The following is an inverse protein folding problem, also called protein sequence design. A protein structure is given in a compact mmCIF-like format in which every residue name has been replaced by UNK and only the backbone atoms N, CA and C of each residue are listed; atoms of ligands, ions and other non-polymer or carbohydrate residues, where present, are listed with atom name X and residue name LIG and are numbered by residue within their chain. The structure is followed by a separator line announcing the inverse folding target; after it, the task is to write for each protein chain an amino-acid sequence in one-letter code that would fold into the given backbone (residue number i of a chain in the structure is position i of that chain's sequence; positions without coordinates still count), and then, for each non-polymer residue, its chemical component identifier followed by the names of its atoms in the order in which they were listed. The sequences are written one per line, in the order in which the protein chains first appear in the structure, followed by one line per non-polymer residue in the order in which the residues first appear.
data_IF_438248832251
#
_entry.id   IF_438248832251
#
_cell.length_a   1.000
_cell.length_b   1.000
_cell.length_c   1.000
_cell.angle_alpha   90.00
_cell.angle_beta   90.00
_cell.angle_gamma   90.00
#
_symmetry.space_group_name_H-M   'P 1'
#
loop_
_entity.id
_entity.type
_entity.pdbx_description
1 polymer ?
#
# COMPACT_ATOMS: atom_id res chain seq x y z
N UNK A 1 -13.61 5.32 -20.63
CA UNK A 1 -12.72 6.56 -20.06
C UNK A 1 -11.80 5.76 -18.46
N UNK A 2 -10.61 5.91 -18.62
CA UNK A 2 -9.95 5.51 -17.58
C UNK A 2 -9.96 6.25 -16.33
N UNK A 3 -10.32 5.64 -15.27
CA UNK A 3 -10.84 6.49 -13.43
C UNK A 3 -9.48 6.91 -13.17
N UNK A 4 -9.59 8.20 -12.92
CA UNK A 4 -8.42 9.43 -12.38
C UNK A 4 -7.87 9.16 -11.35
N UNK A 5 -7.08 9.21 -11.25
CA UNK A 5 -6.21 9.41 -9.87
C UNK A 5 -6.65 9.67 -8.39
N UNK A 6 -7.34 10.75 -8.10
CA UNK A 6 -7.72 10.77 -7.42
C UNK A 6 -9.52 9.95 -7.13
N UNK A 7 -9.91 9.68 -8.09
CA UNK A 7 -10.72 8.69 -8.09
C UNK A 7 -10.79 7.45 -7.73
N UNK A 8 -9.73 6.95 -8.28
CA UNK A 8 -9.03 5.70 -7.91
C UNK A 8 -8.64 5.44 -6.27
N UNK A 9 -7.99 6.56 -5.82
CA UNK A 9 -7.79 6.94 -4.38
C UNK A 9 -9.42 7.17 -3.35
N UNK A 10 -10.17 7.64 -3.61
CA UNK A 10 -11.59 8.06 -3.26
C UNK A 10 -12.08 6.53 -3.14
N UNK A 11 -12.09 5.70 -4.41
CA UNK A 11 -12.49 4.37 -4.07
C UNK A 11 -12.30 3.26 -3.15
N UNK A 12 -10.70 3.67 -2.98
CA UNK A 12 -9.98 2.44 -2.18
C UNK A 12 -10.12 2.59 -0.62
N UNK A 13 -10.24 4.48 -0.57
CA UNK A 13 -10.61 4.80 0.87
C UNK A 13 -11.79 4.20 1.24
N UNK A 14 -13.05 4.22 0.58
CA UNK A 14 -14.48 4.07 1.02
C UNK A 14 -14.62 2.56 0.88
N UNK A 15 -13.42 1.80 0.42
CA UNK A 15 -13.27 0.05 0.52
C UNK A 15 -13.15 -0.05 1.94
N UNK A 16 -12.18 0.48 2.25
CA UNK A 16 -11.63 0.36 3.68
C UNK A 16 -12.55 0.45 5.16
N UNK A 17 -13.25 2.03 4.58
CA UNK A 17 -14.22 2.28 5.46
C UNK A 17 -15.57 1.50 5.70
N UNK A 18 -15.76 0.96 4.21
CA UNK A 18 -17.09 -0.18 4.36
C UNK A 18 -16.58 -1.58 5.10
N UNK A 19 -14.94 -1.98 5.00
CA UNK A 19 -14.64 -2.99 5.80
C UNK A 19 -14.22 -2.43 6.88
N UNK A 20 -13.72 -1.49 7.31
CA UNK A 20 -14.22 -0.98 8.99
C UNK A 20 -15.47 -0.83 9.36
N UNK A 21 -16.39 -0.42 9.06
CA UNK A 21 -18.21 -0.78 9.60
C UNK A 21 -18.70 -2.17 9.49
N UNK A 22 -17.80 -3.22 8.64
CA UNK A 22 -18.37 -4.57 8.77
C UNK A 22 -17.95 -5.18 10.00
N UNK A 23 -16.46 -5.02 10.28
CA UNK A 23 -15.69 -5.24 11.23
C UNK A 23 -16.44 -4.99 12.16
N UNK A 24 -16.64 -3.90 12.55
CA UNK A 24 -16.81 -3.00 14.12
C UNK A 24 -17.98 -3.41 14.20
N UNK A 25 -19.21 -3.38 13.14
CA UNK A 25 -20.77 -4.25 13.72
C UNK A 25 -20.16 -5.68 14.29
N UNK A 26 -19.23 -6.37 13.91
CA UNK A 26 -19.24 -8.05 14.09
C UNK A 26 -18.36 -7.73 15.30
N UNK A 27 -17.55 -7.05 15.44
CA UNK A 27 -16.93 -6.45 16.94
C UNK A 27 -18.21 -6.11 18.04
N UNK A 28 -18.89 -5.59 17.91
CA UNK A 28 -20.21 -5.04 18.93
C UNK A 28 -20.90 -6.01 18.75
N UNK A 29 -21.45 -7.03 18.29
CA UNK A 29 -22.09 -8.29 18.55
C UNK A 29 -21.27 -9.29 18.98
N UNK A 30 -20.25 -9.75 18.91
CA UNK A 30 -19.01 -10.23 19.88
C UNK A 30 -18.94 -9.68 21.12
N UNK A 31 -18.92 -8.86 21.24
CA UNK A 31 -19.16 -7.82 22.52
C UNK A 31 -20.49 -8.50 23.27
N UNK A 32 -20.96 -8.14 23.10
CA UNK A 32 -22.32 -8.35 23.37
C UNK A 32 -22.90 -9.86 23.72
N UNK A 33 -22.34 -10.50 23.27
CA UNK A 33 -22.49 -11.84 22.94
C UNK A 33 -21.81 -12.44 24.25
N UNK A 34 -20.60 -12.05 24.20
CA UNK A 34 -19.57 -11.91 25.93
C UNK A 34 -20.09 -11.67 26.84
N UNK A 35 -20.81 -10.37 27.11
CA UNK A 35 -21.44 -9.52 27.78
C UNK A 35 -22.58 -10.58 28.57
N UNK A 36 -23.63 -10.99 27.42
CA UNK A 36 -24.94 -11.63 27.48
C UNK A 36 -24.10 -13.27 28.36
N UNK A 37 -23.08 -13.83 28.05
CA UNK A 37 -22.87 -14.75 28.57
C UNK A 37 -22.24 -14.66 29.73
N UNK A 38 -21.47 -13.72 30.61
CA UNK A 38 -20.55 -13.13 31.46
C UNK A 38 -22.01 -12.80 32.73
N UNK A 39 -23.13 -12.59 32.14
CA UNK A 39 -24.25 -12.23 33.08
C UNK A 39 -24.63 -13.29 33.43
N UNK A 40 -24.60 -14.61 32.60
CA UNK A 40 -25.48 -15.67 34.06
C UNK A 40 -24.77 -16.17 34.61
N UNK A 41 -22.95 -15.81 34.64
CA UNK A 41 -22.44 -16.32 36.31
C UNK A 41 -22.66 -14.96 36.83
N UNK A 42 -23.51 -15.25 38.45
CA UNK A 42 -23.75 -14.13 39.41
C UNK A 42 -22.28 -13.41 39.68
N UNK A 43 -22.36 -12.28 40.05
CA UNK A 43 -21.35 -10.78 40.40
C UNK A 43 -20.42 -12.12 41.88
N UNK A 44 -18.89 -12.07 41.97
CA UNK A 44 -18.32 -12.59 42.92
C UNK A 44 -18.56 -14.13 43.13
N UNK A 45 -19.43 -15.06 42.15
CA UNK A 45 -19.49 -16.32 42.14
C UNK A 45 -17.43 -17.09 41.99
N UNK A 46 -17.15 -17.97 43.07
CA UNK A 46 -16.07 -18.72 42.80
C UNK A 46 -16.86 -19.97 42.12
N UNK A 47 -15.28 -20.26 41.51
CA UNK A 47 -15.49 -21.63 40.95
C UNK A 47 -15.29 -22.55 42.23
N UNK A 48 -16.36 -23.69 41.86
CA UNK A 48 -16.12 -24.88 42.87
C UNK A 48 -14.90 -25.95 42.77
N UNK A 49 -14.14 -25.52 43.39
CA UNK A 49 -12.82 -26.94 43.22
C UNK A 49 -13.26 -27.67 43.74
N UNK A 50 -12.99 -29.10 42.96
CA UNK A 50 -12.98 -30.51 43.42
C UNK A 50 -14.91 -30.91 43.55
N UNK A 51 -16.00 -30.12 43.02
CA UNK A 51 -17.29 -30.36 42.16
C UNK A 51 -17.25 -30.58 40.77
N UNK A 52 -18.13 -31.82 40.73
CA UNK A 52 -18.38 -32.38 39.61
C UNK A 52 -18.68 -31.17 38.36
N UNK A 53 -19.57 -30.05 38.83
CA UNK A 53 -19.19 -29.04 38.03
C UNK A 53 -18.51 -28.17 37.54
N UNK A 54 -17.07 -28.11 38.34
CA UNK A 54 -15.72 -27.10 38.42
C UNK A 54 -15.12 -27.50 36.04
N UNK A 55 -14.81 -28.73 36.08
CA UNK A 55 -14.67 -28.20 34.57
C UNK A 55 -15.64 -27.93 33.66
N UNK A 56 -16.72 -27.86 34.11
CA UNK A 56 -18.14 -27.24 33.00
C UNK A 56 -17.43 -25.68 32.99
N UNK A 57 -17.79 -25.34 34.50
CA UNK A 57 -17.72 -23.61 34.94
C UNK A 57 -16.67 -23.04 34.01
N UNK A 58 -15.19 -23.69 34.52
CA UNK A 58 -13.83 -23.54 33.97
C UNK A 58 -14.16 -23.21 32.39
N UNK A 59 -14.79 -24.36 31.59
CA UNK A 59 -14.95 -24.18 30.39
C UNK A 59 -15.56 -23.23 29.53
N UNK A 60 -16.85 -22.85 30.69
CA UNK A 60 -17.63 -21.75 30.21
C UNK A 60 -16.90 -20.56 30.44
N UNK A 61 -16.19 -20.26 31.08
CA UNK A 61 -15.53 -18.61 31.79
C UNK A 61 -14.52 -18.94 30.82
N UNK A 62 -13.94 -19.79 30.43
CA UNK A 62 -12.71 -19.56 28.86
C UNK A 62 -13.12 -19.50 27.55
N UNK A 63 -14.46 -19.85 27.47
CA UNK A 63 -15.37 -19.61 26.70
C UNK A 63 -15.63 -17.60 26.44
N UNK A 64 -16.34 -17.31 27.68
CA UNK A 64 -16.44 -15.85 27.57
C UNK A 64 -15.22 -14.72 26.97
N UNK A 65 -13.91 -15.46 27.81
CA UNK A 65 -12.72 -14.70 28.27
C UNK A 65 -12.23 -14.85 26.30
N UNK A 66 -11.95 -16.21 25.77
CA UNK A 66 -12.31 -16.13 24.11
C UNK A 66 -12.78 -15.06 23.43
N UNK A 67 -14.20 -15.18 23.86
CA UNK A 67 -15.10 -14.31 23.45
C UNK A 67 -14.55 -12.48 23.27
N UNK A 68 -14.84 -12.30 24.27
CA UNK A 68 -13.96 -11.27 24.60
C UNK A 68 -12.58 -10.78 23.70
N UNK A 69 -11.75 -11.24 24.16
CA UNK A 69 -10.82 -11.28 23.32
C UNK A 69 -10.50 -11.19 21.76
N UNK A 70 -11.91 -12.04 21.17
CA UNK A 70 -12.45 -11.89 19.69
C UNK A 70 -12.82 -10.72 19.96
N UNK A 71 -13.81 -10.35 20.12
CA UNK A 71 -14.38 -8.68 20.14
C UNK A 71 -13.31 -7.55 20.02
N UNK A 72 -11.89 -7.52 21.06
CA UNK A 72 -11.00 -6.37 20.79
C UNK A 72 -10.07 -6.96 19.64
N UNK A 73 -9.83 -7.86 19.33
CA UNK A 73 -9.09 -8.19 18.18
C UNK A 73 -9.76 -7.81 17.01
N UNK A 74 -11.10 -8.06 16.69
CA UNK A 74 -11.91 -7.56 15.74
C UNK A 74 -12.06 -5.73 15.79
N UNK A 75 -12.29 -5.34 17.08
CA UNK A 75 -12.12 -3.42 17.24
C UNK A 75 -10.97 -2.97 16.43
N UNK A 76 -9.64 -3.76 17.23
CA UNK A 76 -8.13 -3.14 16.42
C UNK A 76 -8.37 -3.07 14.88
N UNK A 77 -8.46 -5.08 14.38
CA UNK A 77 -8.85 -4.59 13.11
C UNK A 77 -9.89 -3.43 12.22
N UNK A 78 -11.56 -3.13 13.16
CA UNK A 78 -11.81 -2.45 12.34
C UNK A 78 -11.04 -0.39 12.52
N UNK A 79 -10.34 -0.52 14.27
CA UNK A 79 -9.47 0.94 13.72
C UNK A 79 -8.19 0.88 12.55
N UNK A 80 -7.56 -0.38 12.48
CA UNK A 80 -6.60 -0.59 11.52
C UNK A 80 -7.20 0.09 9.70
N UNK A 81 -8.18 -0.59 9.82
CA UNK A 81 -8.96 -0.30 8.45
C UNK A 81 -8.89 1.59 8.25
N UNK A 82 -10.07 1.79 9.40
CA UNK A 82 -9.76 3.37 9.74
C UNK A 82 -9.01 3.92 9.25
N UNK A 83 -7.88 3.75 10.22
CA UNK A 83 -6.68 4.51 10.12
C UNK A 83 -5.65 3.95 8.36
N UNK A 84 -6.01 2.93 7.75
CA UNK A 84 -5.59 2.98 6.32
C UNK A 84 -6.55 3.45 5.02
N UNK A 85 -7.70 3.77 5.62
CA UNK A 85 -8.52 4.52 4.86
C UNK A 85 -8.48 6.24 5.10
N UNK A 86 -7.60 6.48 6.20
CA UNK A 86 -7.25 7.58 6.80
C UNK A 86 -5.85 8.31 5.53
N UNK A 87 -5.20 7.28 5.70
CA UNK A 87 -3.33 7.51 5.00
C UNK A 87 -3.63 7.19 3.69
N UNK A 88 -4.73 7.14 3.38
CA UNK A 88 -4.92 6.93 1.77
C UNK A 88 -5.36 8.47 1.43
N UNK A 89 -6.60 9.31 1.95
CA UNK A 89 -6.54 10.30 1.89
C UNK A 89 -5.93 11.73 2.31
N UNK A 90 -5.26 11.33 3.59
CA UNK A 90 -4.09 12.03 3.71
C UNK A 90 -2.88 11.57 3.26
N UNK A 91 -2.25 10.88 2.69
CA UNK A 91 -1.07 10.42 2.66
C UNK A 91 -0.20 11.33 3.43
N UNK A 92 1.36 10.48 4.06
CA UNK A 92 2.20 11.29 4.56
C UNK A 92 3.29 11.10 3.69
N UNK A 93 3.81 10.11 2.69
CA UNK A 93 4.40 10.37 1.68
C UNK A 93 3.59 10.26 -0.05
N UNK A 94 4.33 11.39 -0.70
CA UNK A 94 3.34 11.69 -2.03
C UNK A 94 3.91 10.94 -3.03
N UNK A 95 2.95 10.16 -3.77
CA UNK A 95 2.66 8.75 -4.56
C UNK A 95 3.23 9.33 -5.82
N UNK A 96 4.42 9.11 -6.08
CA UNK A 96 4.80 9.51 -7.77
C UNK A 96 3.61 9.04 -9.02
N UNK A 97 2.47 8.40 -8.89
CA UNK A 97 1.22 8.53 -9.37
C UNK A 97 0.42 9.41 -9.49
N UNK A 98 0.71 10.29 -8.37
CA UNK A 98 -0.17 11.70 -8.13
C UNK A 98 0.14 12.47 -9.37
N UNK A 99 -0.55 13.11 -10.09
CA UNK A 99 -0.11 14.00 -11.39
C UNK A 99 0.26 15.14 -10.79
N UNK A 100 -0.64 15.74 -8.85
CA UNK A 100 0.56 16.77 -9.08
C UNK A 100 1.53 16.54 -7.85
N UNK A 101 1.83 15.04 -8.18
CA UNK A 101 2.96 14.89 -7.44
C UNK A 101 4.13 15.66 -6.77
N UNK A 102 4.70 16.79 -7.92
CA UNK A 102 5.63 17.63 -8.35
C UNK A 102 5.17 19.08 -7.74
N UNK A 103 3.94 19.56 -7.58
CA UNK A 103 3.30 20.22 -6.85
C UNK A 103 3.57 20.20 -5.73
N UNK A 104 2.86 18.80 -5.25
CA UNK A 104 3.35 18.88 -3.84
C UNK A 104 4.25 18.70 -3.13
N UNK A 105 5.61 17.84 -3.62
CA UNK A 105 6.39 18.35 -3.44
C UNK A 105 7.18 19.49 -3.16
N UNK A 106 7.22 20.49 -4.30
CA UNK A 106 7.63 21.79 -3.93
C UNK A 106 6.95 22.72 -2.90
N UNK A 107 5.54 22.43 -2.51
CA UNK A 107 5.05 23.23 -1.65
C UNK A 107 5.86 22.48 -0.05
N UNK A 108 6.17 21.16 0.01
CA UNK A 108 6.80 20.32 0.88
C UNK A 108 8.36 20.73 1.24
N UNK A 109 9.19 21.35 0.27
CA UNK A 109 9.95 21.79 0.38
C UNK A 109 10.09 23.33 1.10
N UNK A 110 9.43 23.97 0.39
CA UNK A 110 8.78 25.36 0.91
C UNK A 110 8.79 25.65 2.23
N UNK A 111 7.74 24.81 2.72
CA UNK A 111 7.17 24.90 4.19
C UNK A 111 8.44 24.38 4.56
N UNK A 112 9.64 23.16 4.61
CA UNK A 112 10.32 22.69 5.24
C UNK A 112 11.57 23.91 4.80
N UNK A 113 11.84 24.82 4.07
CA UNK A 113 12.69 25.89 3.95
C UNK A 113 12.47 27.18 4.73
N UNK A 114 10.57 27.34 5.29
CA UNK A 114 10.51 27.87 5.57
C UNK A 114 10.94 27.48 7.57
N UNK A 115 10.70 26.21 7.62
CA UNK A 115 10.44 25.80 9.09
C UNK A 115 12.12 25.76 9.51
N UNK A 116 13.34 25.43 8.63
CA UNK A 116 14.61 25.91 8.78
C UNK A 116 14.82 27.28 9.19
N UNK A 117 14.34 28.54 8.60
CA UNK A 117 14.47 29.46 9.01
C UNK A 117 14.40 29.71 10.19
N UNK A 118 12.80 28.96 10.60
CA UNK A 118 12.09 29.13 11.98
C UNK A 118 13.41 28.82 13.21
N UNK A 119 14.37 27.50 12.76
CA UNK A 119 14.86 26.97 13.73
C UNK A 119 16.20 27.91 14.20
N UNK A 120 16.83 28.29 12.74
CA UNK A 120 18.04 28.96 12.95
C UNK A 120 17.95 30.19 13.50
N UNK A 121 16.59 31.14 13.94
CA UNK A 121 16.23 31.95 14.20
C UNK A 121 16.21 31.87 15.48
N UNK A 122 16.06 30.66 16.44
CA UNK A 122 16.02 29.85 17.64
C UNK A 122 17.16 29.56 18.53
N UNK A 123 17.28 30.19 19.60
CA UNK A 123 18.61 29.34 20.39
C UNK A 123 18.25 27.64 21.01
N UNK A 124 19.37 26.92 20.95
CA UNK A 124 18.98 25.48 21.69
C UNK A 124 17.96 25.12 22.82
N UNK A 125 18.25 27.13 23.78
CA UNK A 125 16.84 26.60 24.86
C UNK A 125 15.69 26.24 24.97
N UNK A 126 15.19 27.36 23.69
CA UNK A 126 14.06 27.59 23.06
C UNK A 126 13.39 26.34 22.47
N UNK A 127 14.37 25.65 21.63
CA UNK A 127 13.52 24.50 20.67
C UNK A 127 13.63 23.54 21.93
N UNK A 128 14.21 23.37 23.26
CA UNK A 128 14.27 22.37 23.78
C UNK A 128 12.87 22.36 24.76
N UNK A 129 12.79 23.66 25.32
CA UNK A 129 11.17 24.21 25.80
C UNK A 129 10.30 23.89 25.19
N UNK A 130 9.92 24.24 23.77
CA UNK A 130 8.98 24.47 23.27
C UNK A 130 9.13 22.53 22.67
N UNK A 131 9.58 22.00 22.85
CA UNK A 131 9.74 20.30 22.64
C UNK A 131 8.92 20.18 23.84
N UNK A 132 9.26 20.61 24.80
CA UNK A 132 8.86 19.61 26.04
C UNK A 132 9.80 18.68 26.77
N UNK A 133 11.01 18.67 26.25
CA UNK A 133 11.99 17.41 26.62
C UNK A 133 12.39 17.47 28.08
N UNK A 134 12.80 16.10 28.69
CA UNK A 134 12.58 16.14 29.57
C UNK A 134 14.02 16.78 30.27
N UNK A 135 14.35 16.99 31.47
CA UNK A 135 15.47 17.50 31.94
C UNK A 135 16.61 16.72 31.79
N UNK A 136 16.62 15.56 31.77
CA UNK A 136 18.05 14.60 31.29
C UNK A 136 18.44 14.59 30.12
N UNK A 137 17.77 15.33 29.13
CA UNK A 137 18.36 15.69 28.01
C UNK A 137 19.19 16.84 27.74
N UNK A 138 19.02 17.65 28.88
CA UNK A 138 19.60 19.38 28.98
C UNK A 138 21.12 19.42 28.32
N UNK A 139 21.82 19.05 27.64
CA UNK A 139 23.47 19.53 27.28
C UNK A 139 23.00 19.12 25.64
N UNK A 140 21.93 18.42 25.17
CA UNK A 140 21.94 17.83 23.75
C UNK A 140 21.71 19.31 22.31
N UNK A 141 22.44 19.44 21.61
CA UNK A 141 22.20 20.28 20.58
C UNK A 141 21.04 19.64 19.47
N UNK A 142 19.73 20.10 20.02
CA UNK A 142 18.43 20.13 19.69
C UNK A 142 18.55 20.91 18.17
N UNK A 143 18.96 22.30 18.54
CA UNK A 143 18.88 22.94 16.79
C UNK A 143 19.67 22.08 15.54
N UNK A 144 21.38 21.57 16.03
CA UNK A 144 21.79 20.84 15.22
C UNK A 144 21.06 19.48 15.02
N UNK A 145 20.84 18.88 15.29
CA UNK A 145 19.69 17.60 15.03
C UNK A 145 18.69 18.21 14.14
N UNK A 146 17.71 19.10 14.68
CA UNK A 146 17.29 19.55 13.85
C UNK A 146 17.45 20.00 12.33
N UNK A 147 18.30 21.21 12.25
CA UNK A 147 19.03 21.47 11.30
C UNK A 147 19.83 20.09 10.28
N UNK A 148 20.03 19.48 10.89
CA UNK A 148 20.76 18.60 10.00
C UNK A 148 19.28 17.15 9.42
N UNK A 149 18.26 17.01 10.24
CA UNK A 149 17.28 16.25 9.89
C UNK A 149 16.76 17.10 9.03
N UNK A 150 16.59 17.96 8.75
CA UNK A 150 15.85 19.01 7.92
C UNK A 150 16.73 19.28 6.48
N UNK A 151 18.05 19.31 6.83
CA UNK A 151 18.86 19.53 5.55
C UNK A 151 18.81 18.20 4.56
N UNK A 152 18.54 16.79 5.59
CA UNK A 152 18.32 15.81 4.41
C UNK A 152 17.00 15.53 4.04
N UNK A 153 15.79 16.02 4.74
CA UNK A 153 14.77 15.67 4.01
C UNK A 153 14.37 16.95 2.63
N UNK A 154 15.10 17.87 2.96
CA UNK A 154 15.44 18.64 2.00
C UNK A 154 16.20 18.35 0.36
N UNK A 155 17.17 17.71 1.13
CA UNK A 155 17.73 16.99 -0.31
C UNK A 155 16.73 15.86 -1.07
N UNK A 156 16.60 14.80 0.15
CA UNK A 156 15.50 13.79 -0.50
C UNK A 156 14.37 14.18 -0.95
N UNK A 157 13.68 15.40 -0.90
CA UNK A 157 12.49 15.88 -1.45
C UNK A 157 12.69 16.65 -2.79
N UNK A 158 13.84 17.26 -2.99
CA UNK A 158 14.68 18.08 -4.19
C UNK A 158 14.99 16.97 -5.05
N UNK A 159 15.65 15.44 -4.79
CA UNK A 159 16.27 14.23 -5.49
C UNK A 159 14.59 13.92 -5.79
N UNK A 160 13.94 14.00 -5.38
CA UNK A 160 12.34 13.18 -5.79
C UNK A 160 11.52 13.92 -6.99
N UNK A 161 11.65 15.36 -6.70
CA UNK A 161 11.45 16.39 -7.49
C UNK A 161 11.96 15.96 -8.88
N UNK A 162 13.20 15.44 -8.86
CA UNK A 162 13.89 15.70 -10.05
C UNK A 162 13.54 14.20 -10.94
N UNK A 163 13.05 13.53 -9.73
CA UNK A 163 13.22 12.14 -10.53
C UNK A 163 11.70 11.74 -10.95
N UNK A 164 10.77 12.46 -10.46
CA UNK A 164 9.55 12.49 -10.74
C UNK A 164 9.18 12.93 -11.99
N UNK A 165 9.89 14.33 -11.88
CA UNK A 165 9.99 14.95 -13.10
C UNK A 165 10.95 14.27 -14.72
N UNK A 166 11.36 13.62 -14.34
CA UNK A 166 11.99 12.89 -15.64
C UNK A 166 11.39 11.69 -16.04
N UNK A 167 10.54 11.05 -14.97
CA UNK A 167 9.61 10.05 -15.54
C UNK A 167 8.22 10.49 -16.20
N UNK A 168 7.74 11.77 -15.77
CA UNK A 168 6.78 12.21 -16.39
C UNK A 168 7.42 13.26 -17.60
N UNK A 169 8.52 13.73 -17.80
CA UNK A 169 9.30 13.72 -19.40
C UNK A 169 9.15 12.72 -20.61
N UNK A 170 9.04 11.21 -20.27
CA UNK A 170 9.42 10.17 -20.88
C UNK A 170 7.71 10.26 -21.84
N UNK A 171 7.82 10.42 -23.15
CA UNK A 171 6.59 10.19 -23.86
C UNK A 171 6.06 8.90 -23.93
N UNK A 172 4.89 9.02 -23.80
CA UNK A 172 3.73 8.17 -24.46
C UNK A 172 3.92 7.19 -25.46
N UNK A 173 4.28 6.12 -25.45
CA UNK A 173 4.57 5.41 -26.74
C UNK A 173 3.73 3.85 -26.24
N UNK A 174 3.84 3.26 -27.51
CA UNK A 174 3.54 1.96 -28.09
C UNK A 174 3.95 1.24 -28.81
N UNK A 175 5.09 0.22 -28.71
CA UNK A 175 5.51 -0.25 -29.48
C UNK A 175 5.79 -2.37 -29.77
N UNK A 176 5.91 -3.17 -30.75
CA UNK A 176 5.64 -4.22 -30.71
C UNK A 176 6.94 -4.72 -31.17
N UNK A 177 6.94 -5.85 -29.86
CA UNK A 177 8.46 -6.75 -30.51
C UNK A 177 7.93 -8.18 -29.65
N UNK A 178 8.45 -9.27 -31.31
CA UNK A 178 8.11 -10.04 -30.80
C UNK A 178 6.76 -10.74 -30.86
N UNK A 179 5.65 -10.10 -31.34
CA UNK A 179 4.17 -10.35 -30.98
C UNK A 179 3.92 -9.77 -29.66
N UNK A 180 4.55 -9.36 -28.83
CA UNK A 180 4.94 -8.69 -27.31
C UNK A 180 4.36 -7.12 -27.68
N UNK A 181 3.65 -6.38 -27.26
CA UNK A 181 3.06 -5.14 -27.34
C UNK A 181 3.85 -4.72 -25.85
N UNK A 182 4.58 -3.54 -25.54
CA UNK A 182 5.16 -2.45 -24.42
C UNK A 182 4.46 -1.32 -24.78
N UNK A 183 3.52 -0.82 -23.85
CA UNK A 183 2.84 0.37 -23.81
C UNK A 183 3.68 1.06 -22.98
N UNK A 184 3.92 2.65 -22.66
CA UNK A 184 4.13 3.68 -21.85
C UNK A 184 3.14 4.33 -21.84
N UNK A 185 2.20 4.06 -20.49
CA UNK A 185 1.06 4.83 -20.22
C UNK A 185 0.85 5.59 -19.05
N UNK A 186 1.10 7.09 -19.37
CA UNK A 186 1.40 8.30 -18.66
C UNK A 186 0.21 8.36 -17.60
N UNK A 187 -1.29 8.02 -17.97
CA UNK A 187 -2.34 8.41 -17.35
C UNK A 187 -2.04 7.47 -15.86
N UNK A 188 -1.74 6.22 -16.10
CA UNK A 188 -1.38 5.08 -15.44
C UNK A 188 -0.28 5.03 -14.50
N UNK A 189 0.72 5.91 -15.04
CA UNK A 189 2.29 5.90 -14.66
C UNK A 189 2.67 4.54 -14.77
N UNK A 190 2.38 3.80 -15.89
CA UNK A 190 2.82 2.63 -15.86
C UNK A 190 3.66 1.76 -17.19
N UNK A 191 4.36 1.19 -17.16
CA UNK A 191 5.00 0.31 -18.02
C UNK A 191 4.16 -0.98 -18.00
N UNK A 192 3.88 -0.96 -19.74
CA UNK A 192 2.66 -2.19 -19.50
C UNK A 192 2.75 -3.04 -20.55
N UNK A 193 2.70 -4.67 -20.35
CA UNK A 193 3.22 -5.14 -21.45
C UNK A 193 2.36 -6.27 -21.66
N UNK A 194 1.96 -6.46 -22.54
CA UNK A 194 0.74 -7.19 -23.26
C UNK A 194 1.40 -8.60 -24.49
N UNK A 195 0.98 -9.64 -23.51
CA UNK A 195 1.09 -10.87 -24.33
C UNK A 195 0.31 -11.48 -24.86
N UNK A 196 0.24 -12.49 -26.49
CA UNK A 196 -0.87 -12.77 -27.59
C UNK A 196 -1.17 -14.06 -26.34
N UNK A 197 -0.32 -14.91 -25.80
CA UNK A 197 -0.82 -16.00 -24.73
C UNK A 197 -0.12 -15.93 -23.12
N UNK A 198 -0.23 -16.64 -22.80
CA UNK A 198 -0.42 -16.85 -21.24
C UNK A 198 1.38 -16.95 -21.22
N UNK A 199 2.38 -16.20 -20.80
CA UNK A 199 3.64 -16.32 -21.14
C UNK A 199 4.23 -17.44 -20.03
N UNK A 200 5.33 -18.19 -20.81
CA UNK A 200 6.12 -19.56 -20.49
C UNK A 200 5.96 -19.50 -18.65
N UNK A 201 6.11 -20.12 -17.98
CA UNK A 201 6.75 -19.91 -16.63
C UNK A 201 7.76 -19.49 -15.94
N UNK A 202 9.15 -19.44 -16.83
CA UNK A 202 10.04 -19.17 -16.39
C UNK A 202 10.27 -17.30 -17.24
N UNK A 203 9.39 -17.04 -17.94
CA UNK A 203 9.13 -15.57 -18.44
C UNK A 203 7.83 -14.89 -17.39
N UNK A 204 7.30 -15.55 -16.62
CA UNK A 204 6.69 -14.94 -15.19
C UNK A 204 7.46 -14.69 -14.68
N UNK A 205 8.34 -15.50 -14.20
CA UNK A 205 9.50 -15.31 -13.21
C UNK A 205 10.50 -14.39 -13.07
N UNK A 206 10.86 -14.75 -14.18
CA UNK A 206 11.87 -13.50 -15.04
C UNK A 206 10.99 -11.48 -14.60
N UNK A 207 9.92 -11.59 -15.38
CA UNK A 207 8.74 -10.16 -14.95
C UNK A 207 8.91 -10.11 -13.71
N UNK A 208 8.61 -11.33 -12.78
CA UNK A 208 8.36 -10.64 -11.06
C UNK A 208 9.76 -10.09 -10.82
N UNK A 209 11.00 -10.77 -11.32
CA UNK A 209 12.43 -10.35 -10.49
C UNK A 209 12.64 -9.11 -10.91
N UNK A 210 11.92 -8.48 -11.72
CA UNK A 210 12.12 -7.48 -12.77
C UNK A 210 11.39 -6.32 -11.99
N UNK A 211 10.49 -6.80 -10.76
CA UNK A 211 9.79 -5.86 -10.48
C UNK A 211 8.04 -5.42 -11.46
N UNK A 212 7.57 -6.59 -11.62
CA UNK A 212 6.80 -6.78 -13.08
C UNK A 212 5.44 -6.95 -12.37
N UNK A 213 4.24 -6.78 -12.39
CA UNK A 213 3.30 -7.72 -11.39
C UNK A 213 1.72 -7.74 -12.46
N UNK A 214 1.28 -8.64 -12.38
CA UNK A 214 0.47 -8.92 -13.31
C UNK A 214 -0.88 -7.86 -12.97
N UNK A 215 -1.43 -7.48 -13.55
CA UNK A 215 -3.05 -6.77 -13.74
C UNK A 215 -4.08 -7.49 -14.29
N UNK A 216 -4.87 -8.16 -13.45
CA UNK A 216 -6.20 -9.09 -13.89
C UNK A 216 -6.75 -8.01 -14.57
N UNK A 217 -7.28 -6.87 -13.97
CA UNK A 217 -8.10 -5.77 -14.70
C UNK A 217 -7.61 -5.55 -16.74
N UNK A 218 -6.61 -4.96 -16.29
CA UNK A 218 -5.58 -4.93 -17.65
C UNK A 218 -5.26 -5.81 -18.55
N UNK A 219 -5.16 -7.02 -17.70
CA UNK A 219 -4.95 -8.20 -18.82
C UNK A 219 -3.17 -7.68 -19.13
N UNK A 220 -2.46 -7.32 -18.37
CA UNK A 220 -0.86 -6.68 -18.69
C UNK A 220 -0.13 -6.90 -17.32
N UNK A 221 0.98 -7.28 -17.46
CA UNK A 221 2.23 -7.46 -16.66
C UNK A 221 2.46 -5.44 -16.88
N UNK A 222 3.02 -5.08 -15.14
CA UNK A 222 2.98 -3.70 -15.28
C UNK A 222 3.61 -3.74 -14.34
N UNK A 223 4.78 -2.34 -14.42
CA UNK A 223 5.75 -1.82 -13.62
C UNK A 223 5.67 -0.66 -13.62
N UNK A 224 5.75 0.18 -12.49
CA UNK A 224 5.76 2.11 -12.75
C UNK A 224 6.55 2.68 -13.39
N UNK A 225 6.83 3.62 -14.36
CA UNK A 225 7.15 4.32 -15.40
C UNK A 225 8.73 4.51 -14.70
N UNK A 226 9.85 4.16 -15.11
CA UNK A 226 11.35 4.17 -15.13
C UNK A 226 12.59 3.77 -16.55
N UNK A 227 13.58 4.63 -16.69
CA UNK A 227 14.27 3.63 -17.78
C UNK A 227 14.56 2.44 -17.64
N UNK A 228 14.74 1.96 -16.40
CA UNK A 228 14.99 0.46 -15.13
C UNK A 228 13.61 -0.59 -16.17
N UNK A 229 12.62 0.19 -16.19
CA UNK A 229 11.42 -0.18 -16.58
C UNK A 229 11.10 -1.10 -18.18
N UNK A 230 11.67 0.23 -18.93
CA UNK A 230 11.39 0.50 -20.17
C UNK A 230 12.67 -0.80 -21.01
N UNK A 231 13.94 -0.45 -20.03
CA UNK A 231 14.89 -1.86 -20.42
C UNK A 231 14.68 -2.86 -20.17
N UNK A 232 14.13 -3.18 -19.24
CA UNK A 232 13.79 -4.35 -19.00
C UNK A 232 12.76 -5.33 -19.66
N UNK A 233 11.82 -4.39 -19.99
CA UNK A 233 10.32 -4.62 -20.68
C UNK A 233 10.80 -5.26 -22.27
N UNK A 234 11.70 -4.21 -22.89
CA UNK A 234 12.47 -4.55 -23.96
C UNK A 234 13.10 -5.75 -24.23
N UNK A 235 14.13 -5.78 -23.22
CA UNK A 235 15.00 -7.47 -23.10
C UNK A 235 13.78 -8.46 -22.99
N UNK A 236 13.00 -8.30 -21.88
CA UNK A 236 11.85 -9.76 -21.81
C UNK A 236 10.99 -10.09 -23.17
N UNK A 237 10.96 -8.55 -24.06
CA UNK A 237 10.08 -8.74 -25.46
C UNK A 237 11.26 -9.36 -26.69
N UNK A 238 12.52 -9.03 -26.34
CA UNK A 238 13.53 -9.28 -27.70
C UNK A 238 14.05 -10.74 -27.01
N UNK A 239 13.68 -11.33 -25.54
CA UNK A 239 14.55 -12.45 -25.47
C UNK A 239 13.31 -13.87 -25.83
N UNK A 240 11.98 -13.36 -26.30
CA UNK A 240 11.54 -14.00 -26.56
C UNK A 240 10.98 -14.54 -28.03
N UNK A 241 12.15 -15.57 -28.67
CA UNK A 241 11.93 -15.71 -30.12
C UNK A 241 10.53 -16.27 -30.61
N UNK A 242 10.19 -15.64 -31.19
CA UNK A 242 8.81 -15.76 -31.86
C UNK A 242 8.76 -17.60 -32.54
N UNK A 243 8.22 -18.03 -31.86
CA UNK A 243 7.71 -19.58 -31.78
C UNK A 243 6.34 -19.36 -33.39
N UNK A 244 6.92 -19.43 -34.44
CA UNK A 244 5.52 -19.34 -35.54
C UNK A 244 4.76 -20.19 -34.80
N UNK A 245 3.39 -19.24 -35.37
CA UNK A 245 2.00 -20.10 -34.95
C UNK A 245 2.10 -20.72 -36.21
N UNK A 246 2.62 -22.09 -35.65
CA UNK A 246 1.78 -23.27 -36.83
C UNK A 246 0.33 -23.23 -37.20
N UNK A 247 -0.15 -22.77 -37.90
CA UNK A 247 -1.90 -23.26 -38.28
C UNK A 247 -2.14 -23.93 -38.54
N UNK A 248 -2.08 -25.42 -38.00
CA UNK A 248 -2.74 -26.18 -38.07
C UNK A 248 -4.02 -26.40 -39.24
N UNK A 249 -4.05 -26.12 -40.57
CA UNK A 249 -4.96 -25.72 -40.95
C UNK A 249 -5.32 -27.50 -41.58
N UNK A 250 -6.52 -28.33 -40.61
CA UNK A 250 -6.43 -29.44 -40.82
C UNK A 250 -7.52 -28.93 -42.04
N UNK A 251 -7.32 -29.61 -42.94
CA UNK A 251 -8.35 -30.17 -44.37
C UNK A 251 -9.08 -30.93 -44.01
N UNK A 252 -10.42 -30.76 -44.52
CA UNK A 252 -11.67 -30.82 -44.53
C UNK A 252 -11.40 -31.94 -45.73
N UNK A 253 -10.78 -32.74 -46.15
CA UNK A 253 -11.35 -34.10 -46.92
C UNK A 253 -12.78 -34.38 -47.26
N UNK A 254 -13.50 -33.52 -47.78
CA UNK A 254 -14.49 -34.32 -48.46
C UNK A 254 -14.63 -35.54 -48.94
N UNK A 255 -15.22 -36.40 -48.44
CA UNK A 255 -15.73 -37.66 -49.22
C UNK A 255 -17.01 -37.83 -49.76
N UNK A 256 -16.70 -37.69 -50.70
CA UNK A 256 -17.47 -37.80 -52.00
C UNK A 256 -17.69 -39.41 -52.10
N UNK A 257 -18.36 -40.37 -51.51
CA UNK A 257 -19.20 -41.01 -52.78
C UNK A 257 -20.37 -41.82 -51.65
#
# INVERSE_FOLDING_TARGET
MSESYAEKQARKAEHFRELAGRVRREATTTHARAESMADVIPFGQPILVGHHSERSDRNFRNRIDKTFRKSFELSDKAEHYEKRAENIENPYAISSDDPEAVKKLKEKVEKLEKFREVIRGKTNEEIWKDRGSPQSLAGWDFKRMHLESIGRRLRDAKKRIDEVQKTQSIPASAQVINGITIAIDQSDNRVKLSFPSIPPPEVRTKLKSYGFHWSPMNRTWQRQISNAAIYYAEEVAKGQATTPIVQTTSGIEERIL
#
